data_IF_514331598325
#
_entry.id   IF_514331598325
#
_cell.length_a   1.000
_cell.length_b   1.000
_cell.length_c   1.000
_cell.angle_alpha   90.00
_cell.angle_beta   90.00
_cell.angle_gamma   90.00
#
_symmetry.space_group_name_H-M   'P 1'
#
loop_
_entity.id
_entity.type
_entity.pdbx_description
1 polymer ?
#
# COMPACT_ATOMS: atom_id res chain seq x y z
N UNK A 1 25.06 -6.36 -22.50
CA UNK A 1 23.87 -7.13 -21.62
C UNK A 1 24.75 -7.52 -20.07
N UNK A 2 25.36 -6.52 -18.84
CA UNK A 2 25.44 -7.03 -17.77
C UNK A 2 24.55 -7.24 -16.86
N UNK A 3 24.62 -8.69 -16.92
CA UNK A 3 23.66 -9.34 -15.81
C UNK A 3 23.81 -8.50 -14.40
N UNK A 4 22.93 -8.14 -14.09
CA UNK A 4 22.49 -7.12 -12.44
C UNK A 4 22.57 -8.54 -11.18
N UNK A 5 23.62 -8.83 -10.77
CA UNK A 5 23.78 -9.99 -9.78
C UNK A 5 22.63 -9.45 -8.37
N UNK A 6 22.89 -8.22 -8.55
CA UNK A 6 22.16 -7.70 -7.01
C UNK A 6 20.57 -7.24 -7.21
N UNK A 7 20.22 -7.76 -8.25
CA UNK A 7 18.20 -7.62 -8.34
C UNK A 7 17.78 -9.30 -7.89
N UNK A 8 18.89 -10.35 -8.34
CA UNK A 8 18.34 -11.45 -8.26
C UNK A 8 18.08 -12.13 -6.79
N UNK A 9 19.36 -11.49 -6.12
CA UNK A 9 18.98 -11.45 -4.16
C UNK A 9 17.99 -11.08 -3.41
N UNK A 10 17.48 -9.73 -3.83
CA UNK A 10 16.05 -9.58 -3.26
C UNK A 10 14.84 -9.63 -4.11
N UNK A 11 14.98 -10.32 -5.01
CA UNK A 11 13.52 -11.27 -5.72
C UNK A 11 13.72 -12.80 -4.99
N UNK A 12 14.44 -13.21 -4.70
CA UNK A 12 14.67 -14.54 -4.03
C UNK A 12 14.46 -14.22 -2.56
N UNK A 13 14.11 -13.52 -2.03
CA UNK A 13 14.52 -13.42 -0.70
C UNK A 13 12.81 -12.43 -0.16
N UNK A 14 12.06 -12.01 -1.02
CA UNK A 14 10.99 -11.97 -1.39
C UNK A 14 9.80 -12.81 -1.72
N UNK A 15 10.43 -13.92 -2.52
CA UNK A 15 9.66 -15.11 -2.93
C UNK A 15 9.78 -16.28 -2.10
N UNK A 16 10.56 -16.33 -1.34
CA UNK A 16 11.11 -17.26 -0.45
C UNK A 16 9.96 -16.48 0.92
N UNK A 17 10.50 -15.44 1.46
CA UNK A 17 9.22 -14.74 2.45
C UNK A 17 7.99 -15.10 2.38
N UNK A 18 7.45 -14.75 0.79
CA UNK A 18 6.06 -14.90 0.63
C UNK A 18 5.92 -16.48 0.95
N UNK A 19 6.36 -17.50 0.56
CA UNK A 19 6.11 -18.83 0.38
C UNK A 19 5.98 -19.20 1.86
N UNK A 20 6.94 -18.56 3.03
CA UNK A 20 6.87 -18.92 4.58
C UNK A 20 5.51 -18.04 4.94
N UNK A 21 4.79 -17.23 4.66
CA UNK A 21 4.04 -16.55 5.14
C UNK A 21 2.88 -17.05 4.46
N UNK A 22 2.59 -17.68 3.34
CA UNK A 22 1.94 -18.86 2.65
C UNK A 22 1.74 -20.03 3.56
N UNK A 23 2.51 -20.65 4.16
CA UNK A 23 2.57 -21.78 4.82
C UNK A 23 2.31 -21.72 6.37
N UNK A 24 2.41 -20.83 6.54
CA UNK A 24 1.67 -20.55 8.11
C UNK A 24 0.37 -20.42 8.17
N UNK A 25 -0.13 -19.43 6.89
CA UNK A 25 -1.41 -19.02 7.19
C UNK A 25 -2.15 -19.95 6.18
N UNK A 26 -1.76 -20.76 5.72
CA UNK A 26 -1.96 -22.00 4.65
C UNK A 26 -3.21 -21.95 3.53
N UNK A 27 -2.39 -20.35 3.03
CA UNK A 27 -2.76 -20.74 1.55
C UNK A 27 -2.07 -21.46 0.43
N UNK A 28 -1.20 -22.29 1.16
CA UNK A 28 -0.23 -22.72 0.13
C UNK A 28 -1.49 -24.47 -0.31
N UNK A 29 -1.63 -25.37 -1.24
CA UNK A 29 -1.81 -26.01 -1.88
C UNK A 29 -0.49 -27.72 -1.27
N UNK A 30 -1.19 -29.02 -1.79
CA UNK A 30 -0.64 -29.95 -0.62
C UNK A 30 0.54 -29.76 -1.09
N UNK A 31 1.43 -29.88 -2.43
CA UNK A 31 2.10 -29.78 -3.45
C UNK A 31 3.23 -28.91 -2.67
N UNK A 32 2.71 -27.53 -2.71
CA UNK A 32 3.68 -26.75 -2.45
C UNK A 32 3.87 -26.72 -0.98
N UNK A 33 3.01 -27.15 -0.14
CA UNK A 33 3.27 -27.29 1.53
C UNK A 33 3.96 -28.35 1.81
N UNK A 34 4.28 -29.65 1.10
CA UNK A 34 5.36 -30.34 1.25
C UNK A 34 7.07 -30.05 0.50
N UNK A 35 6.83 -29.16 -0.20
CA UNK A 35 8.24 -28.34 -1.05
C UNK A 35 8.39 -27.30 0.22
N UNK A 36 7.76 -26.76 1.20
CA UNK A 36 8.15 -25.95 1.65
C UNK A 36 8.79 -26.59 3.07
N UNK A 37 8.24 -27.44 3.96
CA UNK A 37 8.48 -28.21 4.34
C UNK A 37 9.95 -29.14 4.24
N UNK A 38 10.12 -29.70 3.12
CA UNK A 38 11.20 -30.09 2.58
C UNK A 38 12.41 -28.86 2.57
N UNK A 39 12.26 -27.97 2.45
CA UNK A 39 13.19 -26.65 2.34
C UNK A 39 13.25 -26.08 4.04
N UNK A 40 12.17 -26.18 5.17
CA UNK A 40 12.45 -25.95 6.48
C UNK A 40 13.18 -27.14 6.90
N UNK A 41 12.99 -28.56 6.23
CA UNK A 41 14.34 -29.76 7.17
C UNK A 41 15.67 -29.79 6.86
N UNK A 42 15.75 -28.74 5.75
CA UNK A 42 16.89 -28.64 5.26
C UNK A 42 17.88 -27.46 4.85
N UNK A 43 17.09 -26.31 5.69
CA UNK A 43 17.34 -25.19 5.85
C UNK A 43 17.28 -24.56 6.88
N UNK A 44 18.43 -24.56 7.80
CA UNK A 44 18.29 -23.71 9.36
C UNK A 44 17.56 -22.23 9.26
N UNK A 45 17.87 -21.69 8.28
CA UNK A 45 17.64 -19.92 8.12
C UNK A 45 16.55 -19.92 8.08
N UNK A 46 15.87 -20.39 6.88
CA UNK A 46 14.40 -20.58 6.78
C UNK A 46 13.90 -21.28 8.28
N UNK A 47 14.29 -21.96 8.76
CA UNK A 47 13.31 -22.77 10.45
C UNK A 47 13.65 -21.40 10.87
N UNK A 48 14.62 -20.71 11.33
CA UNK A 48 14.39 -19.20 12.23
C UNK A 48 13.42 -18.52 11.69
N UNK A 49 13.61 -18.28 10.74
CA UNK A 49 12.54 -17.45 10.34
C UNK A 49 11.06 -17.19 10.25
N UNK A 50 10.48 -18.83 10.13
CA UNK A 50 9.43 -19.45 10.36
C UNK A 50 9.05 -19.14 12.13
N UNK A 51 9.95 -19.19 13.03
CA UNK A 51 9.86 -19.54 14.40
C UNK A 51 9.60 -17.94 14.76
N UNK A 52 10.32 -16.86 14.02
CA UNK A 52 9.71 -15.76 14.18
C UNK A 52 8.64 -15.25 14.02
N UNK A 53 8.23 -15.59 12.64
CA UNK A 53 7.10 -15.23 12.15
C UNK A 53 5.72 -15.89 13.23
N UNK A 54 5.90 -17.50 13.35
CA UNK A 54 4.78 -17.59 14.26
C UNK A 54 5.10 -17.14 15.47
N UNK A 55 5.95 -17.23 15.99
CA UNK A 55 5.89 -16.42 17.47
C UNK A 55 5.14 -14.90 17.54
N UNK A 56 5.57 -14.07 16.40
CA UNK A 56 5.20 -12.61 15.92
C UNK A 56 3.59 -12.93 15.86
N UNK A 57 2.99 -13.70 15.46
CA UNK A 57 1.98 -14.00 15.32
C UNK A 57 0.91 -14.36 16.59
N UNK A 58 1.95 -15.16 17.33
CA UNK A 58 1.62 -15.46 18.59
C UNK A 58 1.01 -14.20 19.82
N UNK A 59 2.22 -13.10 19.45
CA UNK A 59 2.17 -11.34 20.14
C UNK A 59 0.60 -11.13 19.96
N UNK A 60 0.49 -11.34 18.54
CA UNK A 60 -0.94 -10.44 17.77
C UNK A 60 -2.18 -11.34 18.98
N UNK A 61 -2.10 -12.82 18.82
CA UNK A 61 -2.73 -13.56 19.07
C UNK A 61 -3.04 -13.20 20.68
N UNK A 62 -2.84 -12.54 21.38
CA UNK A 62 -1.95 -12.09 22.94
C UNK A 62 -2.48 -10.57 23.31
N UNK A 63 -2.92 -10.04 22.21
CA UNK A 63 -3.74 -9.00 22.18
C UNK A 63 -5.06 -9.27 22.95
N UNK A 64 -5.33 -8.24 24.41
CA UNK A 64 -6.77 -8.25 24.77
C UNK A 64 -7.75 -7.55 23.59
N UNK A 65 -9.17 -8.07 23.67
CA UNK A 65 -10.04 -7.91 22.78
C UNK A 65 -10.92 -6.44 23.49
N UNK A 66 -10.38 -5.31 22.29
CA UNK A 66 -10.46 -3.95 22.90
C UNK A 66 -11.72 -3.38 22.39
N UNK A 67 -13.23 -4.06 23.13
CA UNK A 67 -14.85 -3.70 23.18
C UNK A 67 -14.81 -1.98 22.69
N UNK A 68 -15.23 -2.11 21.74
CA UNK A 68 -15.65 -0.93 21.46
C UNK A 68 -16.38 -0.22 22.67
N UNK A 69 -16.62 1.03 23.24
CA UNK A 69 -17.22 1.68 24.32
C UNK A 69 -18.92 1.97 23.42
N UNK A 70 -19.76 1.54 24.52
CA UNK A 70 -21.31 2.01 24.13
C UNK A 70 -21.35 3.48 23.52
N UNK A 71 -20.62 4.28 24.04
CA UNK A 71 -20.41 5.68 23.96
C UNK A 71 -19.70 6.37 22.79
N UNK A 72 -18.88 5.44 22.09
CA UNK A 72 -18.82 5.69 20.89
C UNK A 72 -19.13 5.19 19.83
N UNK A 73 -20.44 3.84 19.78
CA UNK A 73 -21.20 3.34 19.27
C UNK A 73 -22.22 4.19 18.45
N UNK A 74 -22.95 4.76 19.36
CA UNK A 74 -23.97 5.43 20.10
C UNK A 74 -23.01 6.67 19.10
N UNK A 75 -21.99 7.43 19.13
CA UNK A 75 -21.59 8.79 18.26
C UNK A 75 -21.19 8.36 17.03
N UNK A 76 -21.07 7.74 17.01
CA UNK A 76 -20.93 6.70 15.02
C UNK A 76 -22.02 6.79 14.68
N UNK A 77 -23.08 6.22 15.43
CA UNK A 77 -24.54 6.14 14.74
C UNK A 77 -24.88 7.41 14.54
N UNK A 78 -25.47 8.30 15.28
CA UNK A 78 -25.54 9.44 15.29
C UNK A 78 -25.10 10.46 14.63
N UNK A 79 -23.56 10.12 13.83
CA UNK A 79 -22.78 11.07 12.70
C UNK A 79 -23.73 10.08 11.74
N UNK A 80 -23.65 8.73 11.24
CA UNK A 80 -24.23 8.46 10.46
C UNK A 80 -25.69 8.35 10.33
N UNK A 81 -26.18 9.15 11.19
CA UNK A 81 -27.75 9.57 11.46
C UNK A 81 -28.07 10.88 10.71
N UNK A 82 -27.05 11.81 11.20
CA UNK A 82 -27.20 13.01 10.65
C UNK A 82 -26.43 13.58 9.13
N UNK A 83 -25.89 12.99 8.62
CA UNK A 83 -25.73 12.66 6.88
C UNK A 83 -26.75 12.60 6.22
N UNK A 84 -27.47 10.96 6.97
CA UNK A 84 -28.51 10.71 5.94
C UNK A 84 -29.69 11.58 6.38
N UNK A 85 -29.73 12.34 7.13
CA UNK A 85 -31.16 13.22 7.38
C UNK A 85 -31.09 14.45 6.79
N UNK A 86 -29.43 14.83 6.44
CA UNK A 86 -29.19 16.13 5.68
C UNK A 86 -29.49 15.54 3.93
N UNK A 87 -29.14 14.15 3.70
CA UNK A 87 -29.64 13.56 2.32
C UNK A 87 -31.25 13.65 2.41
N UNK A 88 -32.34 13.33 3.17
CA UNK A 88 -33.99 13.28 3.22
C UNK A 88 -34.08 14.62 3.17
N UNK A 89 -33.17 15.99 3.56
CA UNK A 89 -34.15 17.17 3.29
C UNK A 89 -33.95 17.47 1.92
N UNK A 90 -33.16 16.89 0.87
CA UNK A 90 -33.36 17.03 -0.60
C UNK A 90 -34.98 16.53 -1.07
N UNK A 91 -35.64 16.91 -0.63
CA UNK A 91 -37.13 16.40 -1.08
C UNK A 91 -37.47 17.30 -2.20
N UNK A 92 -37.71 16.70 -3.59
CA UNK A 92 -38.02 16.87 -4.72
C UNK A 92 -38.80 17.96 -4.88
N UNK A 93 -38.44 19.27 -5.22
CA UNK A 93 -40.15 20.39 -5.58
C UNK A 93 -41.07 19.62 -5.74
N UNK A 94 -42.10 19.96 -5.35
CA UNK A 94 -43.66 19.75 -5.91
C UNK A 94 -44.31 19.83 -7.01
N UNK A 95 -43.27 21.25 -7.68
CA UNK A 95 -43.45 21.64 -9.05
C UNK A 95 -42.80 20.38 -9.98
N UNK A 96 -41.94 19.11 -9.39
CA UNK A 96 -41.14 18.25 -9.80
C UNK A 96 -42.35 17.15 -10.08
N UNK A 97 -43.59 17.19 -9.05
CA UNK A 97 -44.08 15.89 -9.05
C UNK A 97 -45.18 16.23 -10.23
N UNK A 98 -45.73 17.75 -10.59
CA UNK A 98 -46.74 18.07 -11.16
C UNK A 98 -46.59 18.06 -13.07
N UNK A 99 -45.17 18.09 -13.02
CA UNK A 99 -43.90 17.81 -14.13
C UNK A 99 -43.98 16.37 -14.36
N UNK A 100 -43.81 15.44 -13.53
CA UNK A 100 -43.86 13.92 -14.05
C UNK A 100 -45.49 13.24 -14.27
N UNK A 101 -46.73 14.06 -13.40
CA UNK A 101 -47.86 13.54 -14.01
C UNK A 101 -47.95 14.17 -15.52
N UNK A 102 -47.43 15.40 -16.04
CA UNK A 102 -47.97 15.86 -17.19
C UNK A 102 -47.10 14.66 -18.05
N UNK A 103 -46.26 14.66 -18.18
CA UNK A 103 -45.26 13.76 -19.23
C UNK A 103 -45.43 12.41 -18.91
N UNK A 104 -46.46 11.90 -18.05
CA UNK A 104 -47.10 10.39 -18.00
C UNK A 104 -48.07 10.24 -18.89
N UNK A 105 -48.60 11.22 -19.21
CA UNK A 105 -49.38 11.38 -20.15
C UNK A 105 -49.12 10.93 -21.59
N UNK A 106 -48.21 11.51 -22.09
CA UNK A 106 -47.61 11.26 -23.26
C UNK A 106 -46.33 10.23 -22.91
N UNK A 107 -46.50 8.89 -22.71
CA UNK A 107 -45.46 7.85 -22.54
C UNK A 107 -44.45 7.25 -23.30
N UNK A 108 -44.39 7.78 -24.35
CA UNK A 108 -43.53 7.70 -25.79
C UNK A 108 -42.55 8.56 -26.38
N UNK A 109 -43.11 10.16 -25.82
CA UNK A 109 -42.33 11.10 -26.53
C UNK A 109 -40.78 11.10 -25.26
N UNK A 110 -41.71 11.27 -24.04
CA UNK A 110 -40.28 11.81 -23.09
C UNK A 110 -39.06 10.92 -23.08
N UNK A 111 -39.41 9.70 -23.00
CA UNK A 111 -38.14 8.09 -22.71
C UNK A 111 -37.22 8.71 -23.87
N UNK A 112 -37.36 9.18 -25.50
CA UNK A 112 -36.23 9.52 -26.27
C UNK A 112 -35.38 11.18 -26.25
N UNK A 113 -36.23 11.97 -26.14
CA UNK A 113 -35.56 12.99 -25.65
C UNK A 113 -34.96 13.11 -23.79
N UNK A 114 -35.21 12.33 -23.05
CA UNK A 114 -34.49 11.88 -21.89
C UNK A 114 -33.61 11.20 -21.93
N UNK A 115 -33.27 10.01 -23.01
CA UNK A 115 -32.28 9.28 -23.45
C UNK A 115 -31.04 10.37 -24.00
N UNK A 116 -31.76 11.41 -25.13
CA UNK A 116 -30.62 11.96 -26.03
C UNK A 116 -29.93 13.25 -24.82
N UNK A 117 -30.64 13.58 -24.42
CA UNK A 117 -30.19 14.42 -22.91
C UNK A 117 -29.29 13.82 -22.03
N UNK A 118 -29.84 12.68 -21.85
CA UNK A 118 -29.33 11.59 -20.45
C UNK A 118 -27.62 11.84 -21.44
N UNK A 119 -27.80 10.82 -22.18
CA UNK A 119 -26.79 10.43 -23.31
C UNK A 119 -25.42 11.80 -23.51
N UNK A 120 -25.89 12.95 -23.94
CA UNK A 120 -25.21 14.07 -23.89
C UNK A 120 -24.59 14.61 -22.38
N UNK A 121 -25.14 14.25 -21.54
CA UNK A 121 -24.58 15.70 -20.35
C UNK A 121 -24.45 14.36 -19.73
N UNK A 122 -24.38 12.60 -19.66
CA UNK A 122 -23.30 12.00 -19.56
C UNK A 122 -21.95 11.77 -20.07
N UNK A 123 -22.04 12.27 -21.05
CA UNK A 123 -20.47 12.41 -21.44
C UNK A 123 -19.55 13.86 -21.31
N UNK A 124 -20.61 14.65 -21.20
CA UNK A 124 -19.89 15.78 -20.90
C UNK A 124 -20.00 16.15 -19.09
N UNK A 125 -20.48 15.36 -18.36
CA UNK A 125 -19.92 15.04 -17.13
C UNK A 125 -18.74 13.91 -16.43
N UNK A 126 -18.53 12.61 -17.61
CA UNK A 126 -17.79 12.32 -18.07
C UNK A 126 -16.15 13.02 -18.06
N UNK A 127 -16.11 13.50 -19.29
CA UNK A 127 -15.58 14.46 -19.57
C UNK A 127 -14.88 15.21 -18.48
N UNK A 128 -16.19 16.19 -17.81
CA UNK A 128 -15.67 17.35 -16.92
C UNK A 128 -15.16 16.46 -15.47
N UNK A 129 -15.69 15.25 -15.14
CA UNK A 129 -15.27 14.34 -14.33
C UNK A 129 -13.68 14.14 -14.65
N UNK A 130 -13.42 13.51 -15.68
CA UNK A 130 -12.08 13.62 -16.05
C UNK A 130 -10.63 14.70 -15.80
N UNK A 131 -11.14 16.22 -16.36
CA UNK A 131 -10.62 17.56 -16.17
C UNK A 131 -10.45 17.11 -14.70
N UNK A 132 -11.07 17.27 -13.57
CA UNK A 132 -11.29 17.10 -12.39
C UNK A 132 -10.56 16.27 -11.68
N UNK A 133 -10.24 14.95 -12.04
CA UNK A 133 -9.62 13.86 -11.96
C UNK A 133 -7.69 14.47 -11.72
N UNK A 134 -7.82 14.59 -12.68
CA UNK A 134 -6.45 15.46 -13.65
C UNK A 134 -6.15 16.73 -12.81
N UNK A 135 -6.76 17.57 -12.60
CA UNK A 135 -6.88 18.77 -11.78
C UNK A 135 -6.57 18.31 -10.68
N UNK A 136 -6.98 17.72 -9.74
CA UNK A 136 -7.09 17.41 -8.40
C UNK A 136 -5.52 16.68 -7.99
N UNK A 137 -5.26 15.69 -9.26
CA UNK A 137 -3.95 14.88 -8.49
C UNK A 137 -2.99 16.30 -8.91
N UNK A 138 -2.53 16.97 -9.94
CA UNK A 138 -1.53 18.30 -10.19
C UNK A 138 -1.77 19.38 -9.04
N UNK A 139 -3.01 19.78 -8.18
CA UNK A 139 -2.93 19.96 -7.09
C UNK A 139 -2.23 19.41 -5.85
N UNK A 140 -2.64 18.42 -5.67
CA UNK A 140 -1.75 17.56 -4.61
C UNK A 140 -0.29 17.45 -5.12
N UNK A 141 -0.23 16.89 -6.53
CA UNK A 141 1.69 17.47 -7.25
C UNK A 141 1.99 18.44 -6.80
N UNK A 142 1.56 19.29 -7.41
CA UNK A 142 1.76 20.78 -7.35
C UNK A 142 2.41 21.06 -5.78
N UNK A 143 1.30 20.61 -4.38
CA UNK A 143 1.32 21.08 -2.91
C UNK A 143 2.54 20.80 -2.73
N UNK A 144 2.31 18.95 -2.64
CA UNK A 144 4.09 18.52 -2.51
C UNK A 144 5.28 18.69 -2.87
N UNK A 145 5.37 19.20 -4.15
CA UNK A 145 6.85 20.19 -5.08
C UNK A 145 6.79 21.14 -4.18
N UNK A 146 5.58 22.02 -3.80
CA UNK A 146 5.78 23.42 -3.11
C UNK A 146 6.57 23.10 -1.60
N UNK A 147 5.60 22.21 -0.95
CA UNK A 147 5.96 21.99 0.18
C UNK A 147 7.47 21.56 0.49
N UNK A 148 7.86 20.90 -0.36
CA UNK A 148 9.44 20.64 -0.59
C UNK A 148 10.07 21.24 -1.66
N UNK A 149 9.54 22.53 -2.18
CA UNK A 149 10.38 23.40 -3.23
C UNK A 149 12.01 24.07 -2.51
N UNK A 150 12.25 24.01 -1.30
CA UNK A 150 13.45 24.17 -0.69
C UNK A 150 14.34 23.11 -0.91
N UNK A 151 13.95 21.63 -0.89
CA UNK A 151 14.55 20.24 -1.02
C UNK A 151 15.29 20.17 -2.27
N UNK A 152 14.27 20.51 -2.83
CA UNK A 152 13.98 20.49 -4.89
C UNK A 152 14.99 21.19 -5.47
N UNK A 153 15.03 22.51 -4.50
CA UNK A 153 15.80 24.10 -4.98
C UNK A 153 16.72 23.25 -4.76
N UNK A 154 17.17 22.66 -3.63
CA UNK A 154 18.84 22.38 -3.08
C UNK A 154 19.23 20.80 -3.56
N UNK A 155 18.29 20.10 -4.74
CA UNK A 155 18.71 19.36 -4.75
C UNK A 155 20.20 18.55 -4.68
N UNK A 156 20.99 19.26 -5.93
CA UNK A 156 22.60 19.73 -6.12
C UNK A 156 23.51 19.76 -4.44
N UNK A 157 23.11 20.25 -3.84
CA UNK A 157 23.80 20.26 -2.38
C UNK A 157 23.18 19.03 -1.38
N UNK A 158 22.42 18.21 -1.81
CA UNK A 158 21.80 17.05 -1.02
C UNK A 158 22.17 16.14 -1.69
N UNK A 159 22.43 15.97 -2.79
CA UNK A 159 23.19 14.88 -3.63
C UNK A 159 24.85 14.80 -3.39
N UNK A 160 25.61 14.95 -2.61
CA UNK A 160 26.85 15.19 -2.41
C UNK A 160 27.57 13.76 -1.83
N UNK A 161 26.48 12.43 -1.12
CA UNK A 161 26.69 11.59 -1.19
C UNK A 161 25.78 10.57 -2.05
N UNK A 162 26.33 10.33 -2.91
CA UNK A 162 25.61 9.19 -4.01
C UNK A 162 25.26 8.40 -3.10
N UNK A 163 25.32 7.64 -2.43
CA UNK A 163 24.72 5.99 -1.96
C UNK A 163 24.71 6.21 -0.57
N UNK A 164 24.21 5.64 0.10
CA UNK A 164 23.95 4.74 1.38
C UNK A 164 25.81 3.85 1.46
N UNK A 165 26.23 3.30 0.49
CA UNK A 165 26.96 2.15 0.56
C UNK A 165 28.48 3.17 0.76
N UNK A 166 28.71 4.54 0.09
CA UNK A 166 29.73 5.21 0.07
C UNK A 166 30.01 5.75 1.16
N UNK A 167 28.98 5.61 2.22
CA UNK A 167 29.02 5.71 4.10
C UNK A 167 28.82 4.71 5.02
N UNK A 168 29.57 3.26 4.58
CA UNK A 168 30.04 2.21 4.78
C UNK A 168 31.42 2.16 4.48
N UNK A 169 31.92 2.71 3.31
CA UNK A 169 33.66 2.60 2.90
C UNK A 169 34.33 3.50 3.57
N UNK A 170 33.76 4.61 4.00
CA UNK A 170 34.39 5.75 4.94
C UNK A 170 34.16 4.98 6.11
N UNK A 171 33.78 3.80 6.88
CA UNK A 171 34.01 3.83 8.26
C UNK A 171 34.68 2.43 8.24
N UNK A 172 35.62 2.82 8.36
CA UNK A 172 37.25 2.68 9.07
C UNK A 172 37.90 3.00 10.03
N UNK A 173 37.73 1.95 11.26
CA UNK A 173 39.09 1.54 11.79
C UNK A 173 38.98 0.04 11.95
N UNK A 174 39.77 -0.44 10.97
CA UNK A 174 40.63 -1.89 11.45
C UNK A 174 41.35 -1.38 12.71
N UNK A 175 41.37 -2.15 13.81
CA UNK A 175 42.71 -1.95 15.06
C UNK A 175 43.29 -3.18 14.49
N UNK A 176 44.93 -2.77 14.31
CA UNK A 176 45.67 -3.82 13.97
C UNK A 176 45.87 -5.03 14.65
N UNK A 177 45.37 -5.04 15.66
CA UNK A 177 45.63 -6.04 17.15
C UNK A 177 45.65 -7.44 16.58
N UNK A 178 44.63 -7.64 15.67
CA UNK A 178 43.96 -9.23 15.92
C UNK A 178 45.12 -10.50 14.59
N UNK A 179 45.42 -9.94 13.43
CA UNK A 179 45.82 -10.68 12.44
C UNK A 179 47.90 -11.55 12.17
N UNK A 180 48.06 -10.55 13.11
CA UNK A 180 49.66 -12.35 13.06
C UNK A 180 50.58 -12.38 14.54
N UNK A 181 49.37 -12.72 15.20
CA UNK A 181 49.60 -14.44 15.95
C UNK A 181 49.85 -15.62 15.31
N UNK A 182 49.98 -15.65 14.09
CA UNK A 182 50.14 -16.58 13.24
C UNK A 182 50.67 -17.00 12.36
N UNK A 183 52.02 -15.72 12.13
CA UNK A 183 53.30 -15.88 11.42
C UNK A 183 54.37 -16.33 12.05
N UNK A 184 54.35 -17.01 13.63
CA UNK A 184 55.80 -16.73 14.30
C UNK A 184 55.33 -18.43 14.79
N UNK A 185 55.21 -19.52 14.11
CA UNK A 185 55.37 -21.01 14.56
C UNK A 185 55.83 -21.91 12.90
N UNK A 186 56.88 -21.27 12.89
CA UNK A 186 57.10 -22.55 11.37
C UNK A 186 58.83 -22.39 11.21
N UNK A 187 59.78 -22.93 12.43
CA UNK A 187 60.92 -23.29 12.37
C UNK A 187 61.37 -24.44 11.53
N UNK A 188 63.01 -24.48 11.65
CA UNK A 188 63.57 -25.57 11.26
C UNK A 188 64.15 -25.39 9.99
N UNK A 189 65.12 -25.52 9.17
CA UNK A 189 66.37 -25.51 9.98
C UNK A 189 67.43 -24.64 9.62
#
# INVERSE_FOLDING_TARGET
MVENPHIEDEEILDERQTQLVSYLDGELDDTQMNAVEQSLINDPDMRSHADILSRTWSMLDALDDVSASKQFTQATLASISAESVSAESARPDANFRKFKQAMARYRIVPCFVAGLIGGAAGLFLSHAAWDRREQRGDAAINRAVLENFELLQNTDLYSIIPDVDSLRELKLPEDPSATKAAVQKGGVE
#
